data_IF_162682648427
#
_entry.id   IF_162682648427
#
_cell.length_a   1.000
_cell.length_b   1.000
_cell.length_c   1.000
_cell.angle_alpha   90.00
_cell.angle_beta   90.00
_cell.angle_gamma   90.00
#
_symmetry.space_group_name_H-M   'P 1'
#
loop_
_entity.id
_entity.type
_entity.pdbx_description
1 polymer ?
#
# COMPACT_ATOMS: atom_id res chain seq x y z
N UNK A 1 -9.62 -17.30 0.19
CA UNK A 1 -8.63 -15.98 -0.74
C UNK A 1 -9.19 -15.01 0.23
N UNK A 2 -8.84 -14.07 0.92
CA UNK A 2 -9.49 -12.86 1.41
C UNK A 2 -9.47 -11.73 0.23
N UNK A 3 -11.18 -11.67 -0.10
CA UNK A 3 -11.92 -10.68 -0.92
C UNK A 3 -11.33 -9.04 -0.66
N UNK A 4 -10.28 -8.92 -0.94
CA UNK A 4 -9.71 -7.65 -0.29
C UNK A 4 -10.66 -6.16 -1.03
N UNK A 5 -11.00 -6.33 0.03
CA UNK A 5 -12.53 -5.11 0.14
C UNK A 5 -12.30 -3.62 -0.66
N UNK A 6 -12.30 -3.83 -1.72
CA UNK A 6 -12.28 -2.54 -2.66
C UNK A 6 -13.06 -1.36 -2.08
N UNK A 7 -12.64 -0.23 -2.13
CA UNK A 7 -13.56 1.04 -1.67
C UNK A 7 -13.90 1.85 -2.94
N UNK A 8 -14.98 2.42 -3.11
CA UNK A 8 -15.60 3.08 -4.62
C UNK A 8 -14.43 4.64 -4.03
N UNK A 9 -14.39 5.10 -5.28
CA UNK A 9 -14.32 6.83 -5.53
C UNK A 9 -14.74 6.87 -6.72
N UNK A 10 -15.24 8.12 -6.62
CA UNK A 10 -15.79 8.88 -8.04
C UNK A 10 -14.72 10.15 -7.56
N UNK A 11 -14.49 10.33 -9.13
CA UNK A 11 -13.26 10.96 -10.02
C UNK A 11 -13.96 11.83 -10.73
N UNK A 12 -13.62 13.60 -11.03
CA UNK A 12 -13.75 13.46 -12.47
C UNK A 12 -12.56 13.70 -13.52
N UNK A 13 -13.03 13.14 -14.80
CA UNK A 13 -11.50 13.22 -15.59
C UNK A 13 -11.78 14.07 -16.77
N UNK A 14 -10.99 14.44 -17.23
CA UNK A 14 -10.93 15.24 -18.40
C UNK A 14 -11.75 14.67 -19.80
N UNK A 15 -12.42 14.84 -20.55
CA UNK A 15 -13.07 14.77 -21.97
C UNK A 15 -12.45 13.38 -22.51
N UNK A 16 -11.10 14.31 -22.66
CA UNK A 16 -10.28 14.11 -23.56
C UNK A 16 -9.06 12.13 -22.95
N UNK A 17 -9.70 12.60 -21.11
CA UNK A 17 -9.02 11.01 -20.86
C UNK A 17 -9.94 9.81 -20.88
N UNK A 18 -11.15 10.02 -20.27
CA UNK A 18 -12.18 9.23 -20.89
C UNK A 18 -12.20 8.71 -22.27
N UNK A 19 -11.82 9.34 -23.34
CA UNK A 19 -11.86 9.01 -24.64
C UNK A 19 -10.66 7.61 -24.74
N UNK A 20 -9.64 8.41 -24.40
CA UNK A 20 -8.17 7.43 -24.56
C UNK A 20 -8.44 6.68 -23.75
N UNK A 21 -9.26 6.15 -22.71
CA UNK A 21 -9.25 5.05 -21.65
C UNK A 21 -9.92 4.17 -22.11
N UNK A 22 -11.34 4.98 -23.10
CA UNK A 22 -12.04 3.45 -23.64
C UNK A 22 -11.36 2.84 -24.64
N UNK A 23 -10.65 4.18 -25.55
CA UNK A 23 -9.85 3.11 -26.64
C UNK A 23 -8.21 2.43 -25.84
N UNK A 24 -8.20 2.40 -24.88
CA UNK A 24 -7.40 1.70 -24.09
C UNK A 24 -7.99 0.66 -23.28
N UNK A 25 -9.30 0.68 -23.19
CA UNK A 25 -10.04 -0.68 -22.46
C UNK A 25 -10.09 -1.61 -23.50
N UNK A 26 -10.74 -0.74 -24.80
CA UNK A 26 -10.99 -1.80 -26.02
C UNK A 26 -9.67 -2.20 -26.66
N UNK A 27 -8.74 -1.94 -26.69
CA UNK A 27 -7.38 -2.65 -27.13
C UNK A 27 -6.67 -3.67 -26.18
N UNK A 28 -6.44 -3.29 -24.85
CA UNK A 28 -6.31 -4.40 -24.07
C UNK A 28 -7.21 -5.60 -23.39
N UNK A 29 -8.10 -5.18 -23.55
CA UNK A 29 -9.81 -6.06 -23.68
C UNK A 29 -9.75 -6.24 -21.52
N UNK A 30 -9.61 -5.33 -21.27
CA UNK A 30 -9.88 -4.78 -19.42
C UNK A 30 -10.36 -4.05 -19.86
N UNK A 31 -11.38 -4.12 -18.25
CA UNK A 31 -12.09 -2.65 -17.86
C UNK A 31 -11.00 -1.36 -17.46
N UNK A 32 -11.81 -0.37 -18.03
CA UNK A 32 -11.40 0.96 -17.83
C UNK A 32 -10.71 0.92 -16.26
N UNK A 33 -11.50 0.61 -15.06
CA UNK A 33 -11.35 0.78 -13.64
C UNK A 33 -10.10 -0.28 -13.55
N UNK A 34 -9.68 -1.57 -14.62
CA UNK A 34 -8.41 -1.84 -14.68
C UNK A 34 -7.00 -1.53 -14.71
N UNK A 35 -7.54 -0.44 -15.82
CA UNK A 35 -6.64 0.90 -16.43
C UNK A 35 -5.65 1.74 -15.11
N UNK A 36 -7.11 2.00 -14.48
CA UNK A 36 -6.83 3.05 -13.70
C UNK A 36 -6.11 2.84 -12.72
N UNK A 37 -6.51 1.21 -11.86
CA UNK A 37 -5.91 0.73 -10.93
C UNK A 37 -4.32 0.30 -11.27
N UNK A 38 -4.38 0.06 -12.49
CA UNK A 38 -2.41 -0.17 -12.53
C UNK A 38 -1.87 1.13 -13.18
N UNK A 39 -2.54 1.96 -13.21
CA UNK A 39 -1.88 3.58 -13.21
C UNK A 39 -1.26 3.54 -12.05
N UNK A 40 -2.23 3.75 -10.86
CA UNK A 40 -2.49 3.96 -9.31
C UNK A 40 -1.03 2.98 -9.02
N UNK A 41 -1.26 2.03 -9.26
CA UNK A 41 -0.20 1.42 -9.07
C UNK A 41 1.39 1.35 -9.14
N UNK A 42 1.46 1.69 -10.05
CA UNK A 42 2.38 2.40 -10.97
C UNK A 42 2.93 3.52 -10.50
N UNK A 43 2.16 4.37 -10.25
CA UNK A 43 2.59 5.67 -9.40
C UNK A 43 2.64 5.76 -7.67
N UNK A 44 2.62 4.52 -7.43
CA UNK A 44 2.30 4.71 -5.94
C UNK A 44 4.43 4.01 -5.71
N UNK A 45 4.29 2.99 -6.75
CA UNK A 45 5.24 2.27 -6.44
C UNK A 45 6.99 3.29 -6.93
N UNK A 46 6.90 4.47 -7.86
CA UNK A 46 7.49 5.14 -8.27
C UNK A 46 6.99 6.52 -7.42
N UNK A 47 6.66 6.30 -6.25
CA UNK A 47 6.38 7.70 -5.35
C UNK A 47 8.25 7.72 -4.93
N UNK A 48 8.53 8.86 -4.53
CA UNK A 48 9.95 9.44 -3.59
C UNK A 48 9.55 8.92 -2.40
N UNK A 49 10.58 8.54 -1.53
CA UNK A 49 10.48 7.66 -0.23
C UNK A 49 9.94 8.74 1.07
N UNK A 50 10.34 10.19 0.70
CA UNK A 50 10.17 11.03 1.04
C UNK A 50 8.27 11.58 1.34
N UNK A 51 7.73 10.91 0.38
CA UNK A 51 6.51 11.09 -0.03
C UNK A 51 5.39 9.85 0.66
N UNK A 52 6.05 8.76 0.79
CA UNK A 52 5.37 7.57 1.48
C UNK A 52 4.71 7.66 2.65
N UNK A 53 3.39 7.42 2.82
CA UNK A 53 3.15 7.89 4.22
C UNK A 53 3.17 6.78 5.15
N UNK A 54 4.14 5.63 4.49
CA UNK A 54 4.62 4.86 4.96
C UNK A 54 5.70 5.67 6.27
N UNK A 55 6.83 6.64 5.77
CA UNK A 55 7.75 7.28 6.30
C UNK A 55 7.12 7.71 7.49
N UNK A 56 6.11 7.95 7.68
CA UNK A 56 5.31 8.87 8.89
C UNK A 56 4.59 7.62 9.86
N UNK A 57 5.35 6.57 9.64
CA UNK A 57 4.80 5.49 10.43
C UNK A 57 6.38 4.83 11.86
N UNK A 58 7.25 5.24 10.67
CA UNK A 58 8.94 5.13 11.36
C UNK A 58 9.01 5.88 12.90
N UNK A 59 9.34 5.22 13.69
CA UNK A 59 9.26 5.59 15.05
C UNK A 59 8.48 6.46 15.91
N UNK A 60 6.93 5.90 15.00
CA UNK A 60 5.39 6.01 16.21
C UNK A 60 6.36 5.09 17.60
N UNK A 61 6.58 3.86 17.79
CA UNK A 61 6.43 2.93 18.43
C UNK A 61 7.95 3.64 20.00
N UNK A 62 6.65 3.34 20.89
CA UNK A 62 7.76 3.73 21.84
C UNK A 62 8.08 3.05 22.91
N UNK A 63 8.78 1.95 22.72
CA UNK A 63 9.83 0.69 23.30
C UNK A 63 9.83 1.24 24.90
N UNK A 64 10.82 2.52 24.73
CA UNK A 64 11.88 2.39 25.57
C UNK A 64 13.41 1.69 25.63
N UNK A 65 13.64 1.16 24.30
CA UNK A 65 14.51 0.15 24.30
C UNK A 65 14.93 0.53 22.81
N UNK A 66 16.37 1.14 23.02
CA UNK A 66 17.18 1.70 21.64
C UNK A 66 17.90 0.30 20.71
N UNK A 67 17.86 -0.90 21.42
CA UNK A 67 17.86 -2.10 20.66
C UNK A 67 16.97 -3.41 20.20
N UNK A 68 15.97 -2.57 19.71
CA UNK A 68 14.82 -3.36 19.15
C UNK A 68 14.89 -3.86 18.37
N UNK A 69 15.77 -3.29 17.18
CA UNK A 69 16.13 -4.08 16.00
C UNK A 69 16.84 -4.85 15.84
N UNK A 70 18.23 -4.74 16.61
CA UNK A 70 19.20 -5.65 16.62
C UNK A 70 19.10 -6.92 17.22
N UNK A 71 17.91 -6.59 18.40
CA UNK A 71 17.96 -8.47 19.20
C UNK A 71 16.32 -8.25 18.99
N UNK A 72 15.97 -8.30 18.12
CA UNK A 72 14.12 -8.15 17.88
C UNK A 72 13.83 -9.97 18.15
N UNK A 73 14.32 -10.62 17.69
CA UNK A 73 14.49 -12.44 18.28
C UNK A 73 14.27 -12.72 19.46
N UNK A 74 15.57 -11.82 20.39
CA UNK A 74 15.39 -12.29 21.60
C UNK A 74 14.01 -11.64 22.41
N UNK A 75 13.67 -10.11 22.34
CA UNK A 75 12.37 -10.24 22.48
C UNK A 75 11.26 -10.69 22.08
N UNK A 76 11.11 -11.28 20.91
CA UNK A 76 9.99 -11.59 20.73
C UNK A 76 10.10 -13.11 21.40
N UNK A 77 11.08 -14.00 22.02
CA UNK A 77 11.84 -15.04 22.46
C UNK A 77 10.91 -14.96 23.55
N UNK A 78 11.83 -13.78 24.27
CA UNK A 78 10.87 -14.10 25.94
C UNK A 78 9.51 -13.39 26.02
N UNK A 79 9.25 -12.53 25.23
CA UNK A 79 7.75 -12.44 25.31
C UNK A 79 6.62 -13.90 24.91
N UNK A 80 6.97 -14.55 24.47
CA UNK A 80 6.68 -16.14 24.31
C UNK A 80 6.56 -16.50 25.21
N UNK A 81 7.82 -16.84 25.94
CA UNK A 81 8.27 -17.57 26.94
C UNK A 81 7.28 -16.97 28.41
N UNK A 82 7.14 -15.21 28.09
CA UNK A 82 6.33 -14.90 29.13
C UNK A 82 4.96 -15.46 29.36
N UNK A 83 4.57 -15.79 28.27
CA UNK A 83 2.68 -16.02 27.78
C UNK A 83 2.58 -17.60 27.79
N UNK A 84 3.30 -18.19 28.80
CA UNK A 84 3.09 -19.63 28.66
C UNK A 84 3.19 -20.23 30.20
N UNK A 85 3.09 -19.16 30.92
CA UNK A 85 3.09 -19.24 32.80
C UNK A 85 1.98 -18.68 32.69
#
# INVERSE_FOLDING_TARGET
MRTLKKRPIQIYIEPGQANILEILSMKRGVSKSEIIRESIEKYLKELPIEEDPAMGLIGLGGSGKSDLADKHDRYIARYAASRKR
#
